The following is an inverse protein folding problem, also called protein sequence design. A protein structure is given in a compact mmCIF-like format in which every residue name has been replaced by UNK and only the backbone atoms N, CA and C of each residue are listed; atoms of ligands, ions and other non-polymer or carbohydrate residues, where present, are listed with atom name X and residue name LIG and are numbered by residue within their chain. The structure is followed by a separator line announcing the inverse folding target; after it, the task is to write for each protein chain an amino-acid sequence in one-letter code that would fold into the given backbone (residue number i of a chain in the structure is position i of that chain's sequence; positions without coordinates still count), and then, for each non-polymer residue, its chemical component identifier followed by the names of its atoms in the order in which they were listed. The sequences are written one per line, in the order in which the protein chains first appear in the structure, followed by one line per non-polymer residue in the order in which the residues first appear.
data_IF_993805987153
#
_entry.id   IF_993805987153
#
_cell.length_a   1.000
_cell.length_b   1.000
_cell.length_c   1.000
_cell.angle_alpha   90.00
_cell.angle_beta   90.00
_cell.angle_gamma   90.00
#
_symmetry.space_group_name_H-M   'P 1'
#
loop_
_entity.id
_entity.type
_entity.pdbx_description
1 polymer ?
#
# COMPACT_ATOMS: atom_id res chain seq x y z
N UNK A 1 -30.32 -10.30 13.93
CA UNK A 1 -29.85 -9.12 12.86
C UNK A 1 -29.01 -9.06 12.23
N UNK A 2 -29.23 -9.06 10.80
CA UNK A 2 -28.41 -8.89 9.84
C UNK A 2 -26.69 -7.55 10.13
N UNK A 3 -25.92 -8.56 9.70
CA UNK A 3 -24.81 -7.79 9.73
C UNK A 3 -24.22 -7.26 8.68
N UNK A 4 -24.57 -5.47 8.77
CA UNK A 4 -24.22 -5.51 7.14
C UNK A 4 -22.68 -5.90 6.66
N UNK A 5 -23.34 -6.41 5.44
CA UNK A 5 -22.65 -6.83 4.21
C UNK A 5 -21.44 -5.97 4.28
N UNK A 6 -19.88 -6.95 3.56
CA UNK A 6 -18.52 -6.05 3.57
C UNK A 6 -18.76 -5.81 2.19
N UNK A 7 -18.53 -4.05 2.14
CA UNK A 7 -18.97 -3.99 0.45
C UNK A 7 -17.60 -4.56 0.06
N UNK A 8 -17.96 -5.69 -1.09
CA UNK A 8 -16.84 -6.06 -2.02
C UNK A 8 -16.04 -4.42 -2.21
N UNK A 9 -15.32 -4.04 -1.99
CA UNK A 9 -14.48 -2.76 -3.20
C UNK A 9 -14.56 -2.84 -4.34
N UNK A 10 -16.13 -2.15 -4.76
CA UNK A 10 -16.06 -1.77 -5.98
C UNK A 10 -14.41 -1.65 -6.97
N UNK A 11 -14.26 -1.82 -8.21
CA UNK A 11 -13.05 -1.13 -8.75
C UNK A 11 -13.52 0.74 -8.32
N UNK A 12 -12.56 1.41 -7.70
CA UNK A 12 -12.63 2.47 -7.13
C UNK A 12 -12.23 3.45 -8.79
N UNK A 13 -13.99 3.34 -9.20
CA UNK A 13 -13.72 4.68 -10.33
C UNK A 13 -14.05 5.51 -9.42
N UNK A 14 -12.84 6.31 -8.51
CA UNK A 14 -12.61 7.32 -8.69
C UNK A 14 -12.72 8.40 -9.71
N UNK A 15 -13.39 9.49 -9.48
CA UNK A 15 -13.23 10.40 -10.43
C UNK A 15 -11.62 10.57 -10.96
N UNK A 16 -11.30 10.96 -11.91
CA UNK A 16 -10.03 10.70 -12.82
C UNK A 16 -8.99 12.05 -11.66
N UNK A 17 -9.81 13.05 -11.57
CA UNK A 17 -9.19 13.93 -11.02
C UNK A 17 -8.97 14.13 -9.75
N UNK A 18 -9.80 13.37 -8.76
CA UNK A 18 -9.59 12.94 -7.05
C UNK A 18 -8.96 11.76 -7.53
N UNK A 19 -8.60 11.21 -8.25
CA UNK A 19 -7.83 9.81 -8.53
C UNK A 19 -6.19 10.86 -8.66
N UNK A 20 -6.30 11.20 -9.49
CA UNK A 20 -4.66 12.16 -9.86
C UNK A 20 -4.64 13.45 -8.70
N UNK A 21 -4.92 13.41 -7.64
CA UNK A 21 -5.17 14.83 -6.51
C UNK A 21 -4.32 13.55 -5.81
N UNK A 22 -5.32 12.44 -5.61
CA UNK A 22 -4.48 11.60 -4.15
C UNK A 22 -3.68 10.94 -4.35
N UNK A 23 -2.86 10.86 -6.02
CA UNK A 23 -1.79 10.04 -6.23
C UNK A 23 -0.32 11.13 -6.18
N UNK A 24 -0.99 11.82 -6.41
CA UNK A 24 0.23 13.39 -6.11
C UNK A 24 0.50 13.86 -4.66
N UNK A 25 -0.63 13.65 -3.69
CA UNK A 25 0.11 13.38 -2.48
C UNK A 25 0.82 12.23 -2.06
N UNK A 26 0.30 10.92 -3.16
CA UNK A 26 1.28 9.61 -2.74
C UNK A 26 2.50 10.01 -2.99
N UNK A 27 2.61 10.25 -4.26
CA UNK A 27 3.94 10.08 -4.85
C UNK A 27 4.81 11.17 -4.40
N UNK A 28 4.52 12.74 -3.41
CA UNK A 28 5.19 13.07 -2.54
C UNK A 28 5.73 12.42 -1.24
N UNK A 29 4.44 12.13 -0.87
CA UNK A 29 5.45 10.97 0.26
C UNK A 29 6.43 10.34 -0.04
N UNK A 30 6.23 9.42 -1.05
CA UNK A 30 7.43 8.33 -1.51
C UNK A 30 8.62 8.76 -1.84
N UNK A 31 8.46 10.16 -2.45
CA UNK A 31 9.81 10.86 -2.53
C UNK A 31 10.15 11.25 -1.13
N UNK A 32 9.56 12.30 -0.47
CA UNK A 32 10.51 12.35 1.22
C UNK A 32 10.74 11.36 1.61
N UNK A 33 10.37 10.07 1.43
CA UNK A 33 11.13 8.31 1.88
C UNK A 33 12.06 8.13 0.87
N UNK A 34 12.49 9.05 -0.09
CA UNK A 34 13.92 8.67 -0.64
C UNK A 34 13.64 7.89 -1.81
N UNK A 35 12.10 7.19 -2.43
CA UNK A 35 12.02 6.48 -3.10
C UNK A 35 11.90 7.60 -4.53
N UNK A 36 11.68 6.37 -6.11
CA UNK A 36 11.45 7.29 -7.00
C UNK A 36 10.40 6.07 -7.23
N UNK A 37 9.05 7.00 -8.16
CA UNK A 37 8.09 6.04 -8.38
C UNK A 37 8.00 6.24 -10.21
N UNK A 38 7.27 4.90 -10.63
CA UNK A 38 7.53 5.29 -12.44
C UNK A 38 6.22 4.37 -13.03
N UNK A 39 5.47 4.94 -13.79
CA UNK A 39 3.97 4.29 -14.49
C UNK A 39 4.60 3.77 -15.67
N UNK A 40 4.17 2.46 -15.70
CA UNK A 40 3.92 1.61 -17.29
C UNK A 40 2.96 0.59 -17.38
N UNK A 41 2.23 0.68 -18.33
CA UNK A 41 0.95 0.15 -18.14
C UNK A 41 0.23 -0.23 -17.47
N UNK A 42 -0.66 1.05 -16.44
CA UNK A 42 -1.15 1.44 -15.27
C UNK A 42 -0.48 0.77 -14.25
N UNK A 43 0.70 0.54 -13.87
CA UNK A 43 1.31 0.01 -12.75
C UNK A 43 2.54 0.81 -12.28
N UNK A 44 1.99 1.47 -11.08
CA UNK A 44 3.06 2.04 -10.80
C UNK A 44 4.38 1.17 -9.97
N UNK A 45 5.43 0.95 -10.44
CA UNK A 45 6.65 0.88 -9.83
C UNK A 45 7.10 2.11 -8.88
N UNK A 46 7.68 1.37 -7.62
CA UNK A 46 8.46 1.61 -6.82
C UNK A 46 9.74 1.63 -6.45
N UNK A 47 10.86 2.60 -6.16
CA UNK A 47 12.35 1.70 -6.49
C UNK A 47 13.02 2.68 -5.49
N UNK A 48 13.25 1.85 -5.02
CA UNK A 48 14.78 2.76 -3.72
C UNK A 48 16.45 2.42 -4.28
N UNK A 49 17.04 3.47 -4.89
CA UNK A 49 18.63 2.42 -5.26
C UNK A 49 18.32 2.52 -6.81
N UNK A 50 17.45 2.39 -7.37
CA UNK A 50 16.98 1.84 -8.44
C UNK A 50 16.42 0.60 -9.13
N UNK A 51 16.18 0.14 -7.40
CA UNK A 51 15.79 -1.56 -7.08
C UNK A 51 14.22 -1.77 -7.32
N UNK A 52 13.60 -2.27 -7.72
CA UNK A 52 12.32 -2.11 -7.61
C UNK A 52 11.58 -2.98 -6.37
N UNK A 53 11.35 -2.13 -5.38
CA UNK A 53 10.75 -2.33 -3.97
C UNK A 53 9.38 -2.93 -3.94
N UNK A 54 8.49 -2.59 -4.35
CA UNK A 54 7.24 -2.34 -4.61
C UNK A 54 6.23 -2.18 -6.12
N UNK A 55 5.06 -2.63 -6.30
CA UNK A 55 4.44 -2.40 -7.24
C UNK A 55 2.73 -2.13 -6.79
N UNK A 56 2.50 -1.02 -7.28
CA UNK A 56 0.74 -0.36 -7.42
C UNK A 56 0.49 -0.54 -8.37
N UNK A 57 -0.77 -1.46 -8.54
CA UNK A 57 -1.56 -1.47 -8.94
C UNK A 57 -2.49 -0.04 -9.86
N UNK A 58 -2.58 0.77 -10.74
CA UNK A 58 -3.48 2.22 -10.49
C UNK A 58 -4.94 2.11 -10.77
N UNK A 59 -5.95 0.41 -10.82
CA UNK A 59 -7.22 0.46 -10.59
C UNK A 59 -7.61 0.00 -9.57
N UNK A 60 -6.78 -1.47 -9.40
CA UNK A 60 -7.42 -1.66 -8.15
C UNK A 60 -6.71 -1.52 -6.83
N UNK A 61 -5.12 -0.50 -6.95
CA UNK A 61 -4.61 -0.05 -5.66
C UNK A 61 -4.14 -1.23 -4.91
N UNK A 62 -4.39 -3.06 -5.46
CA UNK A 62 -3.18 -3.56 -4.65
C UNK A 62 -1.59 -3.30 -5.38
N UNK A 63 -0.59 -3.32 -4.13
CA UNK A 63 0.20 -3.13 -3.46
C UNK A 63 1.12 -4.60 -3.79
N UNK A 64 2.39 -4.89 -4.33
CA UNK A 64 3.04 -5.79 -3.66
C UNK A 64 4.66 -5.44 -3.59
N UNK A 65 5.13 -6.30 -2.39
CA UNK A 65 6.88 -6.39 -2.60
C UNK A 65 7.60 -7.10 -2.64
N UNK A 66 8.54 -6.72 -3.49
CA UNK A 66 9.26 -7.83 -4.20
C UNK A 66 10.52 -8.00 -3.23
N UNK A 67 11.21 -9.26 -4.29
CA UNK A 67 12.37 -9.95 -3.38
C UNK A 67 13.18 -8.61 -3.02
N UNK A 68 14.05 -8.01 -3.63
CA UNK A 68 14.97 -7.28 -2.86
C UNK A 68 14.67 -6.81 -1.38
N UNK A 69 13.25 -6.19 -1.67
CA UNK A 69 12.47 -5.51 -0.61
C UNK A 69 12.18 -6.46 0.39
N UNK A 70 12.25 -7.74 0.50
CA UNK A 70 12.06 -8.77 1.27
C UNK A 70 13.09 -9.00 2.09
N UNK A 71 14.27 -9.14 1.16
CA UNK A 71 15.63 -9.17 1.99
C UNK A 71 16.35 -8.42 2.41
N UNK A 72 16.27 -6.42 1.98
CA UNK A 72 16.63 -5.58 2.64
C UNK A 72 16.02 -5.13 3.96
N UNK A 73 17.06 -4.92 5.25
CA UNK A 73 16.28 -4.78 6.43
C UNK A 73 16.41 -3.08 6.47
N UNK A 74 16.14 -2.17 5.63
CA UNK A 74 16.08 -0.95 5.39
C UNK A 74 14.63 -0.12 6.02
N UNK A 75 14.80 0.94 6.69
CA UNK A 75 13.82 1.31 7.74
C UNK A 75 13.09 1.90 6.49
N UNK A 76 12.99 2.70 5.48
CA UNK A 76 12.50 3.24 4.53
C UNK A 76 11.25 2.17 3.50
N UNK A 77 11.79 0.90 3.60
CA UNK A 77 10.87 0.07 3.00
C UNK A 77 9.85 -0.01 3.88
N UNK A 78 9.79 -0.03 5.16
CA UNK A 78 8.51 -0.62 6.50
C UNK A 78 8.01 1.19 6.51
N UNK A 79 8.29 2.23 6.51
CA UNK A 79 8.00 3.25 6.46
C UNK A 79 6.88 3.63 5.16
N UNK A 80 7.76 3.11 4.00
CA UNK A 80 7.43 2.99 2.59
C UNK A 80 5.69 2.02 2.78
N UNK A 81 5.80 1.21 3.47
CA UNK A 81 4.49 0.02 3.90
C UNK A 81 3.30 0.78 4.60
N UNK A 82 3.69 1.17 5.31
CA UNK A 82 3.14 2.20 5.80
C UNK A 82 2.30 3.28 5.16
N UNK A 83 2.65 4.36 4.50
CA UNK A 83 2.09 4.98 3.48
C UNK A 83 1.18 3.91 2.59
N UNK A 84 1.90 3.26 1.95
CA UNK A 84 0.83 2.23 1.20
C UNK A 84 -0.23 1.83 1.79
N UNK A 85 -0.27 1.08 2.95
CA UNK A 85 -1.01 0.77 3.94
C UNK A 85 -2.38 2.34 4.29
N UNK A 86 -1.82 3.43 4.68
CA UNK A 86 -2.93 4.52 4.94
C UNK A 86 -3.49 4.99 3.92
N UNK A 87 -2.76 4.58 2.71
CA UNK A 87 -3.52 5.22 1.25
C UNK A 87 -4.63 3.93 0.64
N UNK A 88 -4.30 3.03 0.94
CA UNK A 88 -4.67 2.18 0.10
C UNK A 88 -5.54 0.55 0.92
N UNK A 89 -4.85 0.61 1.83
CA UNK A 89 -5.32 -0.39 2.77
C UNK A 89 -4.66 -1.44 2.89
N UNK A 90 -4.78 -2.81 3.20
CA UNK A 90 -4.04 -3.89 2.54
C UNK A 90 -3.66 -4.38 1.40
N UNK A 91 -2.40 -4.73 1.64
CA UNK A 91 -1.70 -5.34 -0.10
C UNK A 91 -1.87 -5.93 -0.41
N UNK A 92 -1.68 -6.51 -1.65
CA UNK A 92 -1.96 -8.07 -2.17
C UNK A 92 -1.65 -8.89 -1.19
N UNK A 93 -2.24 -10.74 -1.20
CA UNK A 93 -1.98 -11.80 -0.80
C UNK A 93 0.13 -12.30 -0.37
N UNK A 94 0.28 -11.92 0.64
CA UNK A 94 1.77 -12.01 1.25
C UNK A 94 2.53 -10.57 0.71
N UNK A 95 1.48 -9.71 0.24
CA UNK A 95 2.15 -8.28 0.09
C UNK A 95 2.74 -7.10 1.38
N UNK A 96 1.43 -7.67 2.16
CA UNK A 96 1.97 -7.06 3.84
C UNK A 96 2.38 -7.23 4.58
N UNK A 97 3.61 -6.67 5.24
CA UNK A 97 3.94 -7.32 6.55
C UNK A 97 3.23 -6.89 7.45
N UNK A 98 2.35 -5.68 7.34
CA UNK A 98 1.15 -5.15 8.22
C UNK A 98 0.03 -6.22 8.03
N UNK A 99 -0.32 -7.30 9.39
CA UNK A 99 -1.23 -7.97 9.30
C UNK A 99 -2.61 -7.20 9.67
N UNK A 100 -3.47 -6.98 9.02
CA UNK A 100 -4.91 -6.04 9.61
C UNK A 100 -5.11 -6.88 11.31
N UNK A 101 -5.01 -6.85 12.22
CA UNK A 101 -5.48 -7.08 13.57
C UNK A 101 -6.66 -7.63 13.11
N UNK A 102 -7.41 -8.93 13.27
CA UNK A 102 -8.78 -9.34 13.38
C UNK A 102 -9.59 -8.01 14.33
N UNK A 103 -10.32 -7.53 13.90
CA UNK A 103 -11.33 -6.52 14.98
C UNK A 103 -11.64 -7.87 16.08
N UNK A 104 -11.01 -8.05 17.28
CA UNK A 104 -11.21 -9.24 17.86
C UNK A 104 -9.68 -10.07 18.73
N UNK A 105 -8.69 -9.24 18.10
CA UNK A 105 -7.52 -9.57 19.38
C UNK A 105 -7.60 -8.45 20.09
N UNK A 106 -8.83 -8.59 20.91
CA UNK A 106 -8.58 -7.64 22.39
C UNK A 106 -8.73 -8.52 23.33
N UNK A 107 -7.59 -9.32 23.90
CA UNK A 107 -7.29 -10.13 24.78
C UNK A 107 -5.93 -10.05 25.31
N UNK A 108 -5.69 -9.47 26.62
CA UNK A 108 -5.05 -9.76 27.65
C UNK A 108 -3.66 -8.72 27.41
N UNK A 109 -3.48 -7.65 28.21
CA UNK A 109 -2.68 -7.58 29.30
C UNK A 109 -2.63 -6.08 29.86
N UNK A 110 -3.27 -5.77 30.53
CA UNK A 110 -2.50 -4.91 31.83
C UNK A 110 -3.56 -4.62 32.98
N UNK A 111 -2.68 -5.21 34.22
CA UNK A 111 -2.64 -5.14 35.68
C UNK A 111 -3.88 -5.55 36.16
#
# INVERSE_FOLDING_TARGET
MKLPGYTKRRALTLPEEEHNKMMGQFQEKVFELGFTMKCKNGVYGIYLEGMRAYSLHKRSYKYNRHLYAKQTTDDRLDLLEIVLYNYFGPGGKGSSLITPKKAGDQNEVIE
#
